data_IF_031903214257
#
_entry.id   IF_031903214257
#
_cell.length_a   1.000
_cell.length_b   1.000
_cell.length_c   1.000
_cell.angle_alpha   90.00
_cell.angle_beta   90.00
_cell.angle_gamma   90.00
#
_symmetry.space_group_name_H-M   'P 1'
#
loop_
_entity.id
_entity.type
_entity.pdbx_description
1 polymer ?
#
# COMPACT_ATOMS: atom_id res chain seq x y z
N UNK A 1 -31.26 -49.80 -30.17
CA UNK A 1 -30.40 -48.33 -31.16
C UNK A 1 -29.86 -47.69 -29.50
N UNK A 2 -28.44 -47.50 -29.92
CA UNK A 2 -27.79 -46.70 -28.78
C UNK A 2 -27.96 -45.04 -28.85
N UNK A 3 -29.03 -44.12 -28.33
CA UNK A 3 -29.09 -42.25 -27.92
C UNK A 3 -27.99 -42.57 -26.73
N UNK A 4 -26.84 -42.14 -27.14
CA UNK A 4 -25.64 -41.50 -26.21
C UNK A 4 -26.25 -40.33 -25.62
N UNK A 5 -27.05 -39.58 -24.80
CA UNK A 5 -26.84 -38.34 -24.27
C UNK A 5 -25.24 -37.96 -23.83
N UNK A 6 -25.03 -36.90 -24.48
CA UNK A 6 -23.73 -36.41 -24.43
C UNK A 6 -24.21 -35.66 -23.45
N UNK A 7 -23.77 -36.33 -22.02
CA UNK A 7 -23.57 -35.39 -20.60
C UNK A 7 -22.21 -34.54 -20.80
N UNK A 8 -22.16 -33.65 -21.65
CA UNK A 8 -20.81 -32.79 -21.28
C UNK A 8 -21.57 -31.91 -20.10
N UNK A 9 -20.55 -31.95 -19.02
CA UNK A 9 -20.96 -31.11 -17.72
C UNK A 9 -20.76 -29.54 -18.50
N UNK A 10 -21.93 -28.81 -18.92
CA UNK A 10 -22.26 -27.88 -19.41
C UNK A 10 -21.50 -26.85 -17.94
N UNK A 11 -20.01 -26.38 -18.27
CA UNK A 11 -19.96 -25.74 -16.92
C UNK A 11 -20.46 -23.96 -17.06
N UNK A 12 -21.43 -23.67 -17.04
CA UNK A 12 -21.69 -22.01 -16.64
C UNK A 12 -21.48 -20.94 -15.63
N UNK A 13 -20.43 -20.41 -16.02
CA UNK A 13 -20.15 -19.37 -15.17
C UNK A 13 -20.02 -18.07 -15.42
N UNK A 14 -21.06 -17.60 -14.30
CA UNK A 14 -20.88 -16.60 -14.52
C UNK A 14 -20.47 -15.05 -13.69
N UNK A 15 -20.18 -14.00 -14.08
CA UNK A 15 -19.20 -13.26 -13.57
C UNK A 15 -19.26 -12.13 -13.66
N UNK A 16 -20.14 -10.92 -12.38
CA UNK A 16 -19.68 -9.52 -12.84
C UNK A 16 -18.53 -8.55 -12.24
N UNK A 17 -18.66 -7.85 -12.85
CA UNK A 17 -17.23 -6.85 -12.91
C UNK A 17 -17.90 -5.25 -12.84
N UNK A 18 -18.07 -4.65 -11.90
CA UNK A 18 -17.56 -3.34 -11.68
C UNK A 18 -16.85 -2.53 -11.83
N UNK A 19 -16.44 -1.68 -12.97
CA UNK A 19 -15.63 -1.23 -13.27
C UNK A 19 -15.12 -0.80 -14.35
N UNK A 20 -14.25 -0.28 -15.02
CA UNK A 20 -13.85 0.62 -16.40
C UNK A 20 -14.35 -1.17 -17.44
N UNK A 21 -14.76 -1.11 -18.60
CA UNK A 21 -14.40 -1.84 -19.77
C UNK A 21 -13.45 -2.69 -20.18
N UNK A 22 -12.23 -2.32 -19.86
CA UNK A 22 -11.10 -2.62 -19.79
C UNK A 22 -10.52 -3.66 -18.95
N UNK A 23 -11.11 -3.88 -18.11
CA UNK A 23 -10.85 -4.49 -16.42
C UNK A 23 -11.96 -6.04 -17.00
N UNK A 24 -12.66 -5.67 -17.32
CA UNK A 24 -13.89 -6.80 -17.83
C UNK A 24 -13.28 -8.18 -18.92
N UNK A 25 -12.65 -7.35 -20.02
CA UNK A 25 -11.73 -7.88 -21.08
C UNK A 25 -10.82 -9.37 -20.21
N UNK A 26 -9.80 -8.78 -19.20
CA UNK A 26 -8.92 -9.51 -18.08
C UNK A 26 -9.65 -10.24 -17.31
N UNK A 27 -11.24 -10.09 -17.10
CA UNK A 27 -11.96 -10.93 -15.79
C UNK A 27 -12.16 -12.06 -16.93
N UNK A 28 -12.61 -11.93 -18.46
CA UNK A 28 -13.47 -13.10 -18.72
C UNK A 28 -12.03 -13.86 -19.59
N UNK A 29 -11.01 -13.39 -19.91
CA UNK A 29 -9.64 -13.97 -20.19
C UNK A 29 -9.39 -15.06 -18.78
N UNK A 30 -9.29 -14.49 -17.48
CA UNK A 30 -9.50 -15.51 -16.63
C UNK A 30 -10.44 -16.53 -16.16
N UNK A 31 -11.52 -16.43 -16.56
CA UNK A 31 -12.92 -17.42 -16.75
C UNK A 31 -12.68 -18.23 -17.52
N UNK A 32 -12.59 -18.27 -18.78
CA UNK A 32 -11.58 -18.70 -20.05
C UNK A 32 -10.89 -19.76 -19.30
N UNK A 33 -9.64 -19.44 -18.39
CA UNK A 33 -8.72 -20.43 -17.87
C UNK A 33 -9.71 -21.29 -16.99
N UNK A 34 -10.19 -20.86 -16.34
CA UNK A 34 -11.34 -21.76 -14.88
C UNK A 34 -11.89 -22.33 -15.80
N UNK A 35 -12.78 -22.18 -16.89
CA UNK A 35 -13.61 -23.43 -17.54
C UNK A 35 -13.00 -24.47 -18.53
N UNK A 36 -11.62 -23.88 -18.75
CA UNK A 36 -10.78 -24.76 -19.05
C UNK A 36 -9.96 -25.66 -18.27
N UNK A 37 -10.12 -25.96 -17.11
CA UNK A 37 -9.47 -26.36 -15.69
C UNK A 37 -8.04 -26.20 -15.75
N UNK A 38 -7.81 -24.86 -15.95
CA UNK A 38 -6.35 -24.34 -15.78
C UNK A 38 -5.80 -23.02 -14.87
N UNK A 39 -4.69 -23.38 -14.51
CA UNK A 39 -4.32 -21.96 -13.12
C UNK A 39 -4.07 -20.92 -14.96
N UNK A 40 -4.52 -19.82 -14.58
CA UNK A 40 -4.43 -18.72 -15.18
C UNK A 40 -2.53 -17.83 -14.96
N UNK A 41 -1.86 -18.00 -15.97
CA UNK A 41 -0.96 -17.27 -15.79
C UNK A 41 -0.61 -16.08 -15.21
N UNK A 42 0.71 -15.85 -14.74
CA UNK A 42 0.92 -14.72 -13.02
C UNK A 42 0.55 -12.88 -14.11
N UNK A 43 0.54 -12.91 -15.26
CA UNK A 43 0.54 -11.85 -15.69
C UNK A 43 -1.42 -11.55 -16.07
N UNK A 44 -2.02 -12.27 -16.06
CA UNK A 44 -3.53 -11.86 -15.75
C UNK A 44 -3.54 -11.56 -14.41
N UNK A 45 -3.30 -12.27 -13.63
CA UNK A 45 -2.82 -11.88 -12.06
C UNK A 45 -2.91 -10.36 -11.95
N UNK A 46 -1.75 -9.91 -12.47
CA UNK A 46 -1.09 -8.90 -12.44
C UNK A 46 -2.23 -7.46 -13.60
N UNK A 47 -2.61 -8.46 -14.53
CA UNK A 47 -3.34 -6.98 -15.31
C UNK A 47 -4.61 -7.00 -14.53
N UNK A 48 -5.12 -8.56 -14.04
CA UNK A 48 -6.59 -7.92 -12.77
C UNK A 48 -6.03 -6.75 -11.91
N UNK A 49 -5.14 -7.17 -10.71
CA UNK A 49 -4.89 -5.78 -10.14
C UNK A 49 -4.64 -4.66 -10.46
N UNK A 50 -4.08 -4.63 -11.87
CA UNK A 50 -3.96 -2.94 -12.29
C UNK A 50 -5.33 -2.45 -12.52
N UNK A 51 -6.53 -3.06 -13.05
CA UNK A 51 -8.01 -3.05 -13.06
C UNK A 51 -8.45 -2.26 -11.93
N UNK A 52 -8.54 -3.41 -11.05
CA UNK A 52 -9.29 -3.26 -9.75
C UNK A 52 -8.53 -2.60 -8.67
N UNK A 53 -7.18 -2.14 -8.76
CA UNK A 53 -6.63 -1.50 -8.55
C UNK A 53 -6.83 0.45 -8.41
N UNK A 54 -7.48 0.46 -10.02
CA UNK A 54 -7.86 1.62 -9.84
C UNK A 54 -9.03 2.53 -9.48
N UNK A 55 -9.56 2.17 -8.41
CA UNK A 55 -10.70 1.94 -7.30
C UNK A 55 -9.81 2.53 -6.14
N UNK A 56 -8.70 2.78 -6.26
CA UNK A 56 -7.69 3.36 -4.93
C UNK A 56 -6.30 3.30 -5.19
N UNK A 57 -6.30 5.10 -5.85
CA UNK A 57 -5.38 6.17 -6.02
C UNK A 57 -4.87 6.30 -6.99
N UNK A 58 -5.81 6.72 -8.09
CA UNK A 58 -5.30 8.04 -8.60
C UNK A 58 -4.51 8.86 -7.62
N UNK A 59 -4.02 9.01 -7.21
CA UNK A 59 -2.99 10.19 -6.75
C UNK A 59 -1.34 10.13 -7.67
N UNK A 60 -1.76 11.19 -8.70
CA UNK A 60 -0.27 10.99 -9.71
C UNK A 60 1.01 11.17 -8.58
N UNK A 61 2.19 10.84 -9.00
CA UNK A 61 3.49 11.58 -8.61
C UNK A 61 4.23 10.69 -8.03
N UNK A 62 5.74 10.59 -8.20
CA UNK A 62 6.50 9.94 -8.28
C UNK A 62 7.44 10.82 -6.85
N UNK A 63 6.16 10.75 -5.80
CA UNK A 63 6.80 11.24 -4.65
C UNK A 63 7.51 10.26 -3.96
N UNK A 64 8.51 10.72 -3.00
CA UNK A 64 9.14 9.63 -2.12
C UNK A 64 8.41 9.45 -0.70
N UNK A 65 7.84 8.55 -0.36
CA UNK A 65 6.45 7.61 0.28
C UNK A 65 7.65 7.17 1.62
N UNK A 66 7.90 8.58 2.15
CA UNK A 66 8.59 8.51 3.35
C UNK A 66 7.62 8.21 4.57
N UNK A 67 7.81 7.57 5.45
CA UNK A 67 7.11 6.91 6.49
C UNK A 67 7.04 7.87 7.89
N UNK A 68 5.83 8.63 7.87
CA UNK A 68 5.79 8.93 9.60
C UNK A 68 6.47 8.66 10.71
N UNK A 69 6.58 7.02 10.97
CA UNK A 69 8.07 7.08 12.04
C UNK A 69 9.39 7.41 11.32
N UNK A 70 9.52 7.41 10.31
CA UNK A 70 11.22 7.56 9.69
C UNK A 70 11.11 9.06 10.15
N UNK A 71 10.84 9.83 9.60
CA UNK A 71 10.00 11.36 9.91
C UNK A 71 10.50 11.63 10.91
N UNK A 72 9.53 10.90 12.36
CA UNK A 72 9.40 11.18 13.62
C UNK A 72 10.77 10.63 14.40
N UNK A 73 11.38 9.92 13.32
CA UNK A 73 12.85 9.29 14.60
C UNK A 73 13.97 9.41 13.52
N UNK A 74 14.11 10.76 12.82
CA UNK A 74 15.04 11.96 11.97
C UNK A 74 14.63 13.10 12.91
N UNK A 75 13.72 13.62 13.56
CA UNK A 75 13.29 14.94 14.23
C UNK A 75 13.82 14.55 15.75
N UNK A 76 13.67 13.75 16.29
CA UNK A 76 14.13 13.23 17.45
C UNK A 76 15.59 12.70 17.38
N UNK A 77 16.55 12.97 16.63
CA UNK A 77 17.58 12.78 16.54
C UNK A 77 18.41 14.03 16.17
N UNK A 78 17.38 14.60 15.45
CA UNK A 78 18.35 16.19 15.29
C UNK A 78 17.71 16.87 16.31
N UNK A 79 16.55 16.82 17.36
CA UNK A 79 15.95 17.72 18.89
C UNK A 79 17.06 17.04 19.94
N UNK A 80 17.26 15.60 19.74
CA UNK A 80 17.96 15.11 20.93
C UNK A 80 19.53 15.41 21.22
N UNK A 81 20.47 15.60 19.50
CA UNK A 81 21.46 15.94 19.29
C UNK A 81 21.31 18.10 20.05
N UNK A 82 20.31 18.10 19.46
CA UNK A 82 20.03 20.12 19.50
C UNK A 82 20.35 20.10 21.27
N UNK A 83 19.36 19.76 21.87
CA UNK A 83 19.53 19.87 23.21
C UNK A 83 20.44 18.92 23.98
N UNK A 84 21.38 18.52 23.53
CA UNK A 84 22.83 17.37 23.92
C UNK A 84 23.93 19.22 24.09
N UNK A 85 23.76 19.65 23.06
CA UNK A 85 24.66 20.79 22.23
C UNK A 85 24.27 22.23 22.97
N UNK A 86 22.92 22.51 23.29
CA UNK A 86 22.70 24.06 24.72
C UNK A 86 24.07 24.15 25.31
N UNK A 87 24.46 24.95 25.42
CA UNK A 87 25.36 25.36 26.09
C UNK A 87 24.76 25.37 27.71
N UNK A 88 25.54 24.61 28.83
CA UNK A 88 24.94 24.32 29.94
C UNK A 88 24.64 25.95 30.27
N UNK A 89 23.06 26.42 31.09
CA UNK A 89 22.80 27.39 31.69
C UNK A 89 23.38 28.23 32.72
N UNK A 90 24.04 29.75 32.74
CA UNK A 90 24.54 29.83 33.50
C UNK A 90 24.22 29.54 34.67
N UNK A 91 25.57 29.17 36.07
CA UNK A 91 24.72 28.89 37.16
C UNK A 91 24.28 30.16 37.79
N UNK A 92 23.25 30.02 38.77
CA UNK A 92 22.93 31.27 39.75
C UNK A 92 24.30 32.01 40.39
N UNK A 93 24.08 33.63 39.78
CA UNK A 93 25.11 34.08 40.66
C UNK A 93 24.95 34.07 42.16
N UNK A 94 26.40 34.05 42.89
CA UNK A 94 26.32 33.86 44.00
C UNK A 94 25.92 35.14 44.36
N UNK A 95 24.88 35.05 45.85
CA UNK A 95 24.47 36.82 46.49
C UNK A 95 25.03 37.50 46.80
N UNK A 96 24.70 38.70 46.64
CA UNK A 96 25.89 39.39 47.18
C UNK A 96 26.20 39.51 48.21
N UNK A 97 27.69 39.42 49.51
CA UNK A 97 27.91 39.68 50.69
C UNK A 97 27.66 40.60 51.84
N UNK A 98 26.84 40.75 52.09
CA UNK A 98 25.98 40.89 53.15
C UNK A 98 27.09 41.81 53.65
N UNK A 99 26.96 43.45 53.61
CA UNK A 99 27.85 44.61 54.30
C UNK A 99 28.39 44.36 55.69
N UNK A 100 29.24 44.39 56.33
CA UNK A 100 29.25 44.50 57.61
C UNK A 100 28.85 45.80 58.05
N UNK A 101 28.68 45.98 59.53
CA UNK A 101 27.92 46.95 60.59
C UNK A 101 29.31 46.92 61.34
#
# INVERSE_FOLDING_TARGET
MFSVATGAAENMQSVTYEGKVEGMIVEIEILAWTILGLDPPKDLIKKRRKYAGDDVADEGGGGINISLPLLGGLALLAGGAYVLLQPEAPSPLPEPPALPE
#
